data_IF_990049260055
#
_entry.id   IF_990049260055
#
_cell.length_a   1.000
_cell.length_b   1.000
_cell.length_c   1.000
_cell.angle_alpha   90.00
_cell.angle_beta   90.00
_cell.angle_gamma   90.00
#
_symmetry.space_group_name_H-M   'P 1'
#
loop_
_entity.id
_entity.type
_entity.pdbx_description
1 polymer ?
#
# COMPACT_ATOMS: atom_id res chain seq x y z
N UNK A 1 -21.13 18.94 8.43
CA UNK A 1 -20.26 17.92 8.08
C UNK A 1 -19.59 17.49 9.41
N UNK A 2 -19.78 18.54 10.58
CA UNK A 2 -19.31 18.12 12.03
C UNK A 2 -20.20 17.55 12.61
N UNK A 3 -20.40 15.94 13.22
CA UNK A 3 -21.33 15.72 14.18
C UNK A 3 -20.16 15.71 15.82
N UNK A 4 -21.28 15.86 16.88
CA UNK A 4 -20.99 15.16 18.20
C UNK A 4 -20.58 13.41 18.70
N UNK A 5 -19.62 13.16 18.51
CA UNK A 5 -19.11 11.51 18.82
C UNK A 5 -19.27 11.48 20.10
N UNK A 6 -19.18 10.30 20.52
CA UNK A 6 -19.16 9.93 22.14
C UNK A 6 -18.01 10.56 22.57
N UNK A 7 -16.39 10.55 21.72
CA UNK A 7 -15.22 11.21 22.58
C UNK A 7 -14.67 12.97 21.89
N UNK A 8 -15.83 13.28 21.00
CA UNK A 8 -15.19 14.56 20.35
C UNK A 8 -16.27 14.95 18.95
N UNK A 9 -16.16 15.75 18.50
CA UNK A 9 -16.38 16.20 17.30
C UNK A 9 -15.41 15.78 15.95
N UNK A 10 -16.54 15.13 15.39
CA UNK A 10 -15.84 14.04 13.84
C UNK A 10 -16.22 14.68 12.67
N UNK A 11 -16.38 14.29 11.90
CA UNK A 11 -16.15 14.83 10.24
C UNK A 11 -17.05 13.77 9.82
N UNK A 12 -18.24 13.68 9.23
CA UNK A 12 -19.12 12.74 8.20
C UNK A 12 -19.68 13.81 7.01
N UNK A 13 -20.05 12.83 6.10
CA UNK A 13 -20.63 12.90 5.15
C UNK A 13 -21.77 13.57 5.18
N UNK A 14 -22.06 15.08 4.50
CA UNK A 14 -23.93 15.78 4.59
C UNK A 14 -24.70 14.69 4.78
N UNK A 15 -25.76 15.91 5.45
CA UNK A 15 -26.73 15.31 6.01
C UNK A 15 -27.86 14.80 4.48
N UNK A 16 -28.10 13.86 4.77
CA UNK A 16 -29.36 13.95 3.73
C UNK A 16 -30.25 14.50 2.80
N UNK A 17 -30.67 15.70 3.63
CA UNK A 17 -31.62 16.36 3.32
C UNK A 17 -30.75 17.81 3.23
N UNK A 18 -29.44 18.06 3.01
CA UNK A 18 -28.52 19.08 2.94
C UNK A 18 -28.47 19.61 1.12
N UNK A 19 -28.04 21.08 1.00
CA UNK A 19 -28.47 21.60 -0.45
C UNK A 19 -26.85 20.71 -0.79
N UNK A 20 -26.10 20.41 -0.38
CA UNK A 20 -24.35 19.88 -0.21
C UNK A 20 -24.51 18.48 -0.85
N UNK A 21 -25.91 17.72 -0.76
CA UNK A 21 -25.65 16.27 -0.82
C UNK A 21 -25.77 16.13 -2.54
N UNK A 22 -25.51 17.05 -3.38
CA UNK A 22 -25.49 16.79 -4.99
C UNK A 22 -24.02 17.37 -5.29
N UNK A 23 -23.25 18.24 -4.86
CA UNK A 23 -21.72 18.47 -4.48
C UNK A 23 -21.32 17.35 -4.12
N UNK A 24 -21.81 16.22 -2.89
CA UNK A 24 -20.93 15.31 -2.42
C UNK A 24 -20.90 14.22 -3.09
N UNK A 25 -22.23 13.82 -4.51
CA UNK A 25 -22.25 13.13 -4.92
C UNK A 25 -21.51 13.38 -6.24
N UNK A 26 -21.88 14.30 -7.07
CA UNK A 26 -20.13 14.71 -8.10
C UNK A 26 -18.93 14.35 -7.64
N UNK A 27 -18.58 14.48 -5.66
CA UNK A 27 -16.87 14.25 -5.52
C UNK A 27 -17.13 12.54 -5.25
N UNK A 28 -17.75 11.95 -5.16
CA UNK A 28 -17.95 10.29 -4.92
C UNK A 28 -18.28 9.64 -6.24
N UNK A 29 -18.63 10.04 -7.53
CA UNK A 29 -18.50 9.94 -8.90
C UNK A 29 -17.27 9.96 -9.33
N UNK A 30 -16.60 11.46 -9.21
CA UNK A 30 -15.24 11.71 -9.44
C UNK A 30 -14.41 10.87 -9.33
N UNK A 31 -14.95 10.18 -7.37
CA UNK A 31 -13.52 9.01 -7.12
C UNK A 31 -13.89 7.29 -8.14
N UNK A 32 -15.33 7.03 -7.88
CA UNK A 32 -15.59 6.53 -8.88
C UNK A 32 -15.17 5.73 -10.31
N UNK A 33 -14.87 6.72 -11.07
CA UNK A 33 -13.96 7.09 -11.97
C UNK A 33 -12.68 7.01 -12.12
N UNK A 34 -11.92 6.93 -10.81
CA UNK A 34 -10.62 7.14 -10.71
C UNK A 34 -10.42 5.74 -10.20
N UNK A 35 -11.24 4.73 -10.45
CA UNK A 35 -10.85 3.49 -10.01
C UNK A 35 -10.21 2.52 -10.95
N UNK A 36 -10.48 3.02 -12.23
CA UNK A 36 -9.60 2.23 -13.25
C UNK A 36 -7.70 3.27 -13.47
N UNK A 37 -8.07 3.97 -13.87
CA UNK A 37 -6.93 4.84 -14.07
C UNK A 37 -6.70 6.32 -12.49
N UNK A 38 -5.74 7.04 -12.21
CA UNK A 38 -5.75 7.63 -11.96
C UNK A 38 -6.03 9.12 -12.32
N UNK A 39 -6.72 9.99 -11.61
CA UNK A 39 -7.49 11.40 -11.79
C UNK A 39 -6.41 12.70 -11.10
N UNK A 40 -6.54 13.56 -11.39
CA UNK A 40 -5.69 14.54 -10.82
C UNK A 40 -6.89 15.16 -10.54
N UNK A 41 -6.39 15.68 -9.11
CA UNK A 41 -7.35 16.64 -7.86
C UNK A 41 -7.71 18.17 -8.78
N UNK A 42 -7.26 18.71 -9.26
CA UNK A 42 -7.75 19.71 -10.16
C UNK A 42 -8.92 19.81 -11.23
N UNK A 43 -8.89 18.33 -11.68
CA UNK A 43 -10.65 18.16 -12.07
C UNK A 43 -11.60 18.31 -11.45
N UNK A 44 -11.87 17.88 -10.54
CA UNK A 44 -12.25 17.73 -9.41
C UNK A 44 -12.51 19.50 -8.82
N UNK A 45 -11.58 19.95 -8.65
CA UNK A 45 -12.03 21.20 -8.21
C UNK A 45 -12.14 21.83 -9.18
N UNK A 46 -12.09 21.60 -10.52
CA UNK A 46 -12.60 22.59 -12.06
C UNK A 46 -14.34 22.06 -12.05
N UNK A 47 -14.47 20.69 -11.68
CA UNK A 47 -15.51 20.37 -12.09
C UNK A 47 -16.82 20.88 -10.71
N UNK A 48 -16.29 21.06 -9.56
CA UNK A 48 -17.20 21.71 -8.82
C UNK A 48 -16.59 23.32 -8.76
N UNK A 49 -16.00 24.25 -9.36
CA UNK A 49 -16.37 24.96 -9.96
C UNK A 49 -17.02 26.05 -11.33
N UNK A 50 -17.37 24.72 -12.32
CA UNK A 50 -18.11 25.19 -12.93
C UNK A 50 -19.82 24.92 -13.01
N UNK A 51 -20.30 24.68 -13.97
CA UNK A 51 -22.06 24.43 -14.10
C UNK A 51 -22.32 23.01 -13.68
N UNK A 52 -23.03 22.42 -13.18
CA UNK A 52 -24.32 22.91 -12.18
C UNK A 52 -23.96 23.47 -11.16
N UNK A 53 -22.68 23.24 -10.16
CA UNK A 53 -22.84 24.01 -8.77
C UNK A 53 -22.27 25.16 -9.09
N UNK A 54 -21.45 25.74 -9.82
CA UNK A 54 -19.96 27.05 -10.21
C UNK A 54 -20.13 27.54 -8.51
N UNK A 55 -19.57 26.70 -8.14
CA UNK A 55 -19.10 27.09 -6.33
C UNK A 55 -17.51 28.03 -6.66
N UNK A 56 -17.81 29.04 -5.70
CA UNK A 56 -16.76 29.80 -5.15
C UNK A 56 -15.19 29.22 -5.19
N UNK A 57 -14.06 29.64 -5.63
CA UNK A 57 -12.69 29.18 -5.69
C UNK A 57 -12.41 28.70 -3.81
N UNK A 58 -12.61 29.54 -3.42
CA UNK A 58 -12.35 29.47 -1.78
C UNK A 58 -13.18 28.71 -1.11
N UNK A 59 -14.70 28.08 -1.46
CA UNK A 59 -14.90 27.78 -1.23
C UNK A 59 -14.53 25.79 -1.43
N UNK A 60 -14.17 26.02 -2.99
CA UNK A 60 -13.57 24.74 -3.60
C UNK A 60 -12.53 24.27 -3.25
N UNK A 61 -11.44 25.28 -2.84
CA UNK A 61 -10.41 25.06 -1.62
C UNK A 61 -10.38 24.54 -0.08
N UNK A 62 -11.71 24.68 0.21
CA UNK A 62 -11.85 24.25 1.08
C UNK A 62 -11.97 22.74 1.01
N UNK A 63 -13.21 22.84 0.38
CA UNK A 63 -14.10 21.61 0.36
C UNK A 63 -13.45 20.03 -0.48
N UNK A 64 -12.57 20.32 -1.13
CA UNK A 64 -12.08 19.05 -2.04
C UNK A 64 -11.01 18.62 -0.93
N UNK A 65 -10.20 18.98 -0.01
CA UNK A 65 -9.22 18.66 1.15
C UNK A 65 -10.16 17.76 1.69
N UNK A 66 -11.17 18.69 2.58
CA UNK A 66 -12.43 18.08 3.42
C UNK A 66 -12.68 16.93 2.93
N UNK A 67 -13.16 16.79 1.99
CA UNK A 67 -13.79 15.29 1.10
C UNK A 67 -12.77 14.22 0.85
N UNK A 68 -11.47 14.59 0.59
CA UNK A 68 -10.66 13.58 0.34
C UNK A 68 -10.35 13.43 1.74
N UNK A 69 -10.22 14.13 2.64
CA UNK A 69 -9.75 13.79 4.00
C UNK A 69 -10.90 12.72 5.15
N UNK A 70 -12.43 13.13 4.84
CA UNK A 70 -13.20 12.21 4.60
C UNK A 70 -12.74 10.78 4.17
N UNK A 71 -12.87 10.36 3.19
CA UNK A 71 -13.20 9.21 2.50
C UNK A 71 -11.69 8.97 1.98
N UNK A 72 -10.45 9.54 2.85
CA UNK A 72 -9.14 8.75 3.04
C UNK A 72 -8.72 7.31 2.92
N UNK A 73 -10.28 6.49 3.64
CA UNK A 73 -10.04 5.15 3.21
C UNK A 73 -9.97 4.65 2.31
N UNK A 74 -11.07 5.32 1.47
CA UNK A 74 -11.25 4.65 -0.27
C UNK A 74 -10.82 4.92 -1.23
N UNK A 75 -9.23 5.48 -0.91
CA UNK A 75 -8.47 5.18 -2.62
C UNK A 75 -7.01 5.85 -2.02
N UNK A 76 -6.06 5.93 -2.86
CA UNK A 76 -4.88 5.97 -2.94
C UNK A 76 -4.05 7.34 -2.78
N UNK A 77 -3.76 8.18 -2.53
CA UNK A 77 -2.97 9.20 -2.76
C UNK A 77 -2.04 9.28 -3.19
N UNK A 78 -1.49 10.32 -4.29
CA UNK A 78 -0.34 10.27 -4.78
C UNK A 78 0.36 11.70 -5.09
N UNK A 79 1.05 11.90 -4.84
CA UNK A 79 2.23 13.09 -4.77
C UNK A 79 3.48 12.91 -6.03
N UNK A 80 3.27 13.69 -7.23
CA UNK A 80 4.68 13.63 -8.00
C UNK A 80 4.99 12.41 -8.77
N UNK A 81 3.50 11.65 -8.86
CA UNK A 81 3.66 9.98 -8.95
C UNK A 81 3.96 9.41 -7.94
N UNK A 82 4.57 9.54 -6.37
CA UNK A 82 5.12 9.05 -5.47
C UNK A 82 3.65 8.66 -4.50
N UNK A 83 3.30 7.50 -4.07
CA UNK A 83 2.19 7.13 -3.19
C UNK A 83 2.26 8.01 -2.02
N UNK A 84 1.43 8.03 -1.27
CA UNK A 84 1.22 9.11 -0.04
C UNK A 84 0.55 8.42 0.91
N UNK A 85 1.24 7.88 1.81
CA UNK A 85 0.78 6.68 2.56
C UNK A 85 -0.53 7.14 3.71
N UNK A 86 -0.08 8.54 4.02
CA UNK A 86 -0.80 9.26 4.87
C UNK A 86 -1.31 10.81 4.93
N UNK A 87 -2.72 11.05 4.94
CA UNK A 87 -3.01 12.42 4.44
C UNK A 87 -2.62 13.41 5.87
N UNK A 88 -1.62 13.73 5.52
CA UNK A 88 -1.60 14.73 6.89
C UNK A 88 -2.01 16.07 6.69
N UNK A 89 -1.89 17.09 7.64
CA UNK A 89 -2.07 18.51 7.61
C UNK A 89 -1.59 19.11 6.69
N UNK A 90 0.01 19.38 6.34
CA UNK A 90 0.92 19.77 5.48
C UNK A 90 0.27 18.89 4.24
N UNK A 91 0.40 17.61 4.20
CA UNK A 91 -0.74 17.27 2.87
C UNK A 91 -1.67 17.86 1.88
N UNK A 92 -2.49 18.21 3.04
CA UNK A 92 -4.10 18.49 2.78
C UNK A 92 -3.62 20.31 2.72
N UNK A 93 -3.00 20.74 3.37
CA UNK A 93 -2.14 22.45 2.71
C UNK A 93 -1.79 22.49 1.71
N UNK A 94 -0.71 21.98 1.17
CA UNK A 94 -0.13 21.61 -0.17
C UNK A 94 -1.13 21.57 -1.39
N UNK A 95 -2.01 20.37 -1.00
CA UNK A 95 -3.20 20.02 -2.16
C UNK A 95 -3.95 21.49 -2.41
N UNK A 96 -3.99 22.04 -1.47
CA UNK A 96 -4.48 23.43 -1.97
C UNK A 96 -3.60 24.25 -2.75
N UNK A 97 -2.64 24.19 -2.54
CA UNK A 97 -1.61 25.83 -2.94
C UNK A 97 -1.04 24.88 -4.36
N UNK A 98 -1.08 23.93 -4.61
CA UNK A 98 -0.66 22.93 -6.11
C UNK A 98 -1.32 21.53 -5.87
N UNK A 99 -2.34 21.72 -6.30
CA UNK A 99 -3.37 20.74 -6.67
C UNK A 99 -3.11 19.57 -7.73
N UNK A 100 -2.38 20.46 -9.08
CA UNK A 100 -1.75 19.51 -10.03
C UNK A 100 -0.63 18.78 -9.62
N UNK A 101 0.10 18.72 -8.55
CA UNK A 101 0.99 17.83 -8.01
C UNK A 101 -0.16 16.52 -7.26
N UNK A 102 -1.11 16.57 -6.96
CA UNK A 102 -1.81 15.34 -6.51
C UNK A 102 -2.67 14.54 -7.21
N UNK A 103 -2.90 13.54 -7.11
CA UNK A 103 -3.59 12.72 -7.95
C UNK A 103 -4.62 11.37 -6.94
N UNK A 104 -5.66 11.10 -7.31
CA UNK A 104 -6.38 9.68 -6.68
C UNK A 104 -6.51 8.60 -7.43
N UNK A 105 -6.63 8.09 -6.83
CA UNK A 105 -7.18 6.51 -7.71
C UNK A 105 -8.09 5.76 -6.13
N UNK A 106 -9.33 5.35 -6.55
CA UNK A 106 -10.01 4.44 -5.24
C UNK A 106 -9.70 3.30 -5.81
N UNK A 107 -9.52 2.72 -4.61
CA UNK A 107 -9.49 1.44 -4.53
C UNK A 107 -10.90 0.71 -5.66
N UNK A 108 -10.32 0.13 -6.74
CA UNK A 108 -10.80 -1.64 -7.09
C UNK A 108 -11.21 -2.37 -6.37
N UNK A 109 -12.37 -2.63 -6.13
CA UNK A 109 -12.64 -3.88 -5.18
C UNK A 109 -13.64 -5.08 -6.33
N UNK A 110 -13.02 -5.74 -6.60
CA UNK A 110 -13.59 -6.60 -7.53
C UNK A 110 -13.26 -8.82 -6.20
N UNK A 111 -14.28 -9.14 -6.55
CA UNK A 111 -14.46 -10.28 -5.37
C UNK A 111 -12.61 -11.21 -5.76
N UNK A 112 -11.89 -10.71 -6.66
CA UNK A 112 -10.95 -11.82 -7.03
C UNK A 112 -10.10 -11.12 -5.94
N UNK A 113 -9.76 -9.57 -5.97
CA UNK A 113 -9.19 -8.48 -5.45
C UNK A 113 -8.97 -9.27 -4.07
N UNK A 114 -10.20 -8.84 -3.44
CA UNK A 114 -10.69 -9.13 -2.05
C UNK A 114 -10.23 -10.62 -1.32
N UNK A 115 -10.85 -11.53 -1.97
CA UNK A 115 -10.10 -12.59 -1.61
C UNK A 115 -8.92 -12.98 -1.56
N UNK A 116 -7.93 -12.24 -2.51
CA UNK A 116 -6.76 -12.44 -2.68
C UNK A 116 -5.83 -11.48 -1.24
N UNK A 117 -6.43 -10.31 -1.00
CA UNK A 117 -6.63 -9.58 0.06
C UNK A 117 -6.71 -9.88 1.71
N UNK A 118 -7.52 -10.81 1.34
CA UNK A 118 -7.95 -11.57 3.31
C UNK A 118 -7.25 -12.78 3.37
N UNK A 119 -6.17 -13.32 2.30
CA UNK A 119 -5.50 -14.26 2.48
C UNK A 119 -4.19 -13.92 2.53
N UNK A 120 -3.61 -12.68 2.16
CA UNK A 120 -2.78 -12.15 3.11
C UNK A 120 -2.99 -11.38 4.00
N UNK A 121 -4.45 -10.93 4.80
CA UNK A 121 -4.26 -10.98 5.87
C UNK A 121 -4.40 -11.99 6.85
N UNK A 122 -4.63 -13.26 6.30
CA UNK A 122 -4.34 -14.44 7.28
C UNK A 122 -3.62 -15.37 7.12
N UNK A 123 -2.70 -15.11 6.06
CA UNK A 123 -0.97 -15.38 6.37
C UNK A 123 0.04 -14.66 7.56
N UNK A 124 -0.79 -13.09 7.59
CA UNK A 124 -0.54 -12.05 8.64
C UNK A 124 -0.78 -12.43 9.43
N UNK A 125 -1.55 -13.44 10.12
CA UNK A 125 -2.23 -13.72 11.34
C UNK A 125 -3.44 -12.63 11.61
N UNK A 126 -4.19 -11.87 10.86
CA UNK A 126 -5.36 -10.61 10.58
C UNK A 126 -6.71 -11.50 10.41
N UNK A 127 -7.71 -10.23 10.91
CA UNK A 127 -9.00 -10.87 10.33
C UNK A 127 -9.50 -10.37 8.73
N UNK A 128 -10.45 -11.36 8.79
CA UNK A 128 -10.97 -11.15 7.10
C UNK A 128 -11.85 -9.87 7.37
N UNK A 129 -11.67 -8.62 6.43
CA UNK A 129 -12.34 -7.46 5.53
C UNK A 129 -13.38 -7.86 4.86
N UNK A 130 -14.60 -6.97 4.81
CA UNK A 130 -15.07 -7.15 3.52
C UNK A 130 -14.86 -5.97 2.49
N UNK A 131 -14.38 -5.03 2.86
CA UNK A 131 -13.93 -3.74 2.16
C UNK A 131 -12.34 -3.18 2.44
N UNK A 132 -11.98 -2.92 1.61
CA UNK A 132 -10.38 -2.56 1.22
C UNK A 132 -10.27 -0.96 1.61
N UNK A 133 -9.33 -0.58 3.38
CA UNK A 133 -9.47 0.60 2.61
C UNK A 133 -7.78 0.61 2.42
N UNK A 134 -7.37 1.94 2.92
CA UNK A 134 -6.04 2.65 2.57
C UNK A 134 -5.11 2.13 4.39
N UNK A 135 -5.96 1.88 4.81
CA UNK A 135 -4.98 1.51 5.97
C UNK A 135 -4.89 0.15 6.26
N UNK A 136 -6.06 -0.79 5.90
CA UNK A 136 -5.65 -2.08 5.88
C UNK A 136 -4.89 -2.42 5.09
N UNK A 137 -4.69 -1.95 3.62
CA UNK A 137 -3.33 -1.67 2.87
C UNK A 137 -2.05 -1.47 3.62
N UNK A 138 -1.72 -0.72 4.29
CA UNK A 138 -0.98 -0.20 5.04
C UNK A 138 -0.06 -1.32 5.57
N UNK A 139 -1.27 -1.61 6.30
CA UNK A 139 -1.13 -2.72 7.45
C UNK A 139 -1.00 -4.27 6.90
N UNK A 140 -1.54 -4.63 5.53
CA UNK A 140 -0.73 -5.74 4.67
C UNK A 140 0.70 -5.61 4.42
N UNK A 141 0.67 -4.20 3.78
CA UNK A 141 2.35 -3.58 2.66
C UNK A 141 3.55 -3.76 3.58
N UNK A 142 3.17 -3.13 5.31
CA UNK A 142 4.23 -2.37 6.02
C UNK A 142 5.25 -4.10 6.44
N UNK A 143 4.40 -5.35 6.90
CA UNK A 143 5.24 -6.45 7.58
C UNK A 143 6.04 -6.60 6.33
N UNK A 144 5.97 -6.91 4.97
CA UNK A 144 6.62 -7.04 3.82
C UNK A 144 7.81 -6.55 3.11
N UNK A 145 7.69 -4.58 3.46
CA UNK A 145 8.70 -3.68 3.16
C UNK A 145 9.85 -4.09 4.57
N UNK A 146 8.99 -3.90 5.85
CA UNK A 146 10.01 -4.04 6.86
C UNK A 146 10.78 -5.55 6.88
N UNK A 147 10.20 -6.58 6.60
CA UNK A 147 10.72 -7.94 6.44
C UNK A 147 12.04 -7.69 5.22
N UNK A 148 11.87 -7.20 3.95
CA UNK A 148 12.65 -6.89 3.09
C UNK A 148 14.15 -5.79 3.60
N UNK A 149 13.89 -4.76 4.40
CA UNK A 149 14.24 -4.22 5.11
C UNK A 149 15.16 -4.45 5.94
N UNK A 150 15.22 -5.59 7.05
CA UNK A 150 15.68 -6.20 7.19
C UNK A 150 16.61 -7.30 7.18
N UNK A 151 16.27 -7.59 5.80
CA UNK A 151 17.83 -8.52 5.18
C UNK A 151 18.84 -7.65 5.06
N UNK A 152 19.93 -8.59 5.38
CA UNK A 152 21.13 -8.17 5.20
C UNK A 152 21.49 -7.88 3.88
N UNK A 153 22.96 -7.21 3.45
CA UNK A 153 23.12 -6.41 2.14
C UNK A 153 23.60 -7.54 1.06
N UNK A 154 23.87 -8.43 1.55
CA UNK A 154 24.19 -9.83 0.83
C UNK A 154 23.12 -10.64 0.12
N UNK A 155 22.15 -10.90 1.09
CA UNK A 155 20.88 -11.52 1.32
C UNK A 155 20.16 -10.71 0.28
N UNK A 156 20.06 -8.90 0.53
CA UNK A 156 19.68 -8.33 -0.78
C UNK A 156 19.77 -8.52 -2.49
N UNK A 157 21.37 -8.62 -2.41
CA UNK A 157 22.01 -8.89 -3.77
C UNK A 157 22.01 -10.11 -4.11
N UNK A 158 22.04 -11.22 -3.51
CA UNK A 158 22.79 -12.58 -3.74
C UNK A 158 21.36 -13.16 -4.93
N UNK A 159 22.30 -13.64 -5.87
CA UNK A 159 21.29 -14.10 -7.05
C UNK A 159 21.14 -15.87 -6.87
N UNK A 160 22.25 -16.06 -5.79
CA UNK A 160 21.64 -17.57 -5.34
C UNK A 160 20.68 -18.06 -4.84
N UNK A 161 19.54 -17.61 -4.81
CA UNK A 161 18.03 -17.63 -4.22
C UNK A 161 17.51 -18.16 -5.86
N UNK A 162 16.05 -18.87 -5.58
CA UNK A 162 15.52 -19.30 -6.82
C UNK A 162 15.11 -17.92 -7.58
N UNK A 163 14.40 -18.51 -9.09
CA UNK A 163 14.11 -17.36 -10.05
C UNK A 163 12.80 -16.35 -9.54
N UNK A 164 12.19 -17.20 -8.38
CA UNK A 164 10.65 -16.66 -8.31
C UNK A 164 11.19 -15.98 -6.78
N UNK A 165 12.05 -16.39 -6.33
CA UNK A 165 12.18 -15.72 -4.84
C UNK A 165 13.35 -14.28 -5.56
N UNK A 166 14.11 -14.54 -6.48
CA UNK A 166 14.57 -12.92 -6.95
C UNK A 166 13.65 -12.44 -7.48
N UNK A 167 12.37 -12.74 -8.36
CA UNK A 167 11.45 -12.22 -8.82
C UNK A 167 10.28 -10.98 -7.44
N UNK A 168 10.21 -11.70 -6.76
CA UNK A 168 9.40 -11.48 -5.40
C UNK A 168 10.29 -10.32 -4.80
N UNK A 169 12.01 -10.62 -4.61
CA UNK A 169 12.36 -9.36 -3.91
C UNK A 169 12.49 -8.24 -5.10
N UNK A 170 13.05 -8.43 -6.34
CA UNK A 170 12.42 -6.97 -7.34
C UNK A 170 11.20 -6.33 -7.12
N UNK A 171 10.42 -7.06 -6.87
CA UNK A 171 8.97 -6.41 -6.91
C UNK A 171 8.80 -5.94 -5.20
N UNK A 172 9.03 -6.31 -4.34
CA UNK A 172 9.14 -5.68 -3.40
C UNK A 172 10.22 -4.38 -3.12
N UNK A 173 11.42 -4.40 -3.69
CA UNK A 173 12.65 -3.26 -3.94
C UNK A 173 11.90 -2.27 -4.82
N UNK A 174 11.29 -2.29 -5.76
CA UNK A 174 10.61 -1.48 -6.68
C UNK A 174 9.30 -0.98 -6.49
N UNK A 175 8.96 -1.44 -5.35
CA UNK A 175 7.61 -1.11 -4.40
C UNK A 175 7.49 0.22 -4.42
N UNK A 176 7.36 1.01 -5.50
CA UNK A 176 6.17 2.27 -5.01
C UNK A 176 5.28 2.83 -4.90
N UNK A 177 4.06 1.48 -5.49
CA UNK A 177 2.80 1.93 -5.29
C UNK A 177 2.08 0.42 -4.46
N UNK A 178 1.99 0.47 -3.63
CA UNK A 178 1.43 -0.76 -2.47
C UNK A 178 0.10 -1.39 -3.16
N UNK A 179 -0.54 -0.50 -4.13
CA UNK A 179 -1.57 -1.61 -4.50
C UNK A 179 -1.33 -2.11 -5.70
N UNK A 180 0.01 -1.43 -6.84
CA UNK A 180 -0.11 -2.16 -7.95
C UNK A 180 1.04 -3.23 -7.30
N UNK A 181 1.90 -3.30 -6.69
CA UNK A 181 2.91 -4.25 -6.16
C UNK A 181 1.86 -5.18 -5.67
N UNK A 182 1.00 -5.07 -4.43
CA UNK A 182 0.25 -6.15 -3.69
C UNK A 182 -0.63 -7.30 -4.77
N UNK A 183 -1.44 -6.54 -5.71
CA UNK A 183 -2.17 -7.05 -6.85
C UNK A 183 -1.84 -7.10 -8.19
N UNK A 184 -0.50 -6.77 -8.37
CA UNK A 184 -0.07 -6.98 -10.00
C UNK A 184 1.38 -7.30 -9.84
N UNK A 185 2.15 -6.98 -9.24
CA UNK A 185 3.61 -7.13 -9.29
C UNK A 185 4.03 -8.54 -8.24
N UNK A 186 3.49 -8.47 -7.13
CA UNK A 186 3.42 -10.08 -6.31
C UNK A 186 2.96 -11.21 -6.89
N UNK A 187 1.45 -11.13 -7.63
CA UNK A 187 1.47 -12.59 -8.36
C UNK A 187 1.40 -12.90 -9.36
N UNK A 188 2.02 -12.07 -10.33
CA UNK A 188 3.33 -11.74 -11.28
C UNK A 188 4.58 -12.64 -11.23
N UNK A 189 4.72 -11.91 -10.37
CA UNK A 189 6.57 -12.20 -9.71
C UNK A 189 6.38 -13.74 -9.25
N UNK A 190 5.80 -14.44 -8.84
CA UNK A 190 5.37 -15.80 -8.82
C UNK A 190 4.34 -16.92 -9.70
N UNK A 191 4.56 -16.05 -11.19
CA UNK A 191 3.94 -16.73 -11.94
C UNK A 191 2.58 -16.99 -12.12
N UNK A 192 1.67 -16.43 -11.01
CA UNK A 192 0.24 -16.72 -10.99
C UNK A 192 -0.34 -15.22 -11.52
N UNK A 193 -1.15 -15.61 -12.62
CA UNK A 193 -2.27 -14.74 -12.87
C UNK A 193 -3.24 -14.59 -11.61
N UNK A 194 -3.68 -13.07 -11.80
CA UNK A 194 -4.92 -13.03 -10.89
C UNK A 194 -6.49 -13.60 -11.63
N UNK A 195 -6.09 -14.35 -12.63
CA UNK A 195 -7.51 -15.08 -13.12
C UNK A 195 -6.70 -16.52 -12.49
N UNK A 196 -5.55 -16.97 -12.84
CA UNK A 196 -5.20 -18.35 -11.94
C UNK A 196 -5.59 -18.36 -10.82
N UNK A 197 -5.41 -17.25 -9.87
CA UNK A 197 -5.54 -17.09 -8.55
C UNK A 197 -7.39 -17.25 -8.23
N UNK A 198 -8.06 -17.34 -9.39
CA UNK A 198 -9.66 -17.24 -9.16
C UNK A 198 -10.03 -19.39 -9.23
N UNK A 199 -9.35 -19.81 -9.72
CA UNK A 199 -9.80 -20.81 -9.83
C UNK A 199 -9.22 -21.88 -8.64
N UNK A 200 -8.21 -21.94 -7.91
CA UNK A 200 -8.52 -22.71 -6.69
C UNK A 200 -7.82 -22.38 -5.52
N UNK A 201 -8.35 -22.61 -4.41
CA UNK A 201 -7.53 -22.45 -2.84
C UNK A 201 -6.19 -23.13 -3.35
N UNK A 202 -6.30 -24.35 -3.77
CA UNK A 202 -4.90 -24.73 -3.59
C UNK A 202 -3.99 -23.90 -4.41
N UNK A 203 -3.84 -22.99 -5.11
CA UNK A 203 -2.88 -22.24 -6.35
C UNK A 203 -2.47 -21.03 -5.29
N UNK A 204 -3.77 -20.72 -4.53
CA UNK A 204 -3.62 -19.26 -3.24
C UNK A 204 -2.49 -20.42 -2.27
N UNK A 205 -3.06 -21.34 -1.65
CA UNK A 205 -1.98 -22.52 -1.01
C UNK A 205 -0.27 -21.90 -1.43
N UNK A 206 -0.51 -22.57 -2.61
CA UNK A 206 0.77 -22.56 -3.13
C UNK A 206 1.80 -21.71 -3.02
N UNK A 207 0.89 -20.40 -3.30
CA UNK A 207 1.23 -18.84 -3.41
C UNK A 207 1.77 -18.50 -1.92
N UNK A 208 1.02 -18.65 -0.79
CA UNK A 208 1.36 -18.49 0.36
C UNK A 208 2.58 -19.42 1.17
N UNK A 209 2.46 -20.47 0.63
CA UNK A 209 3.82 -21.73 1.24
C UNK A 209 5.00 -21.29 0.27
N UNK A 210 4.70 -20.52 -0.72
CA UNK A 210 5.98 -20.17 -1.59
C UNK A 210 6.57 -19.22 -1.36
N UNK A 211 5.90 -18.01 -0.66
CA UNK A 211 5.66 -16.49 -0.09
C UNK A 211 7.23 -17.05 1.13
N UNK A 212 6.42 -17.97 2.29
CA UNK A 212 7.04 -18.53 3.07
C UNK A 212 8.28 -19.31 2.85
N UNK A 213 8.28 -19.73 1.92
CA UNK A 213 9.69 -20.64 2.20
C UNK A 213 10.84 -19.57 1.02
N UNK A 214 10.21 -18.89 0.40
CA UNK A 214 11.12 -17.56 -0.28
C UNK A 214 11.55 -16.47 1.39
N UNK A 215 10.67 -16.19 2.37
CA UNK A 215 11.04 -16.03 3.47
C UNK A 215 11.93 -16.60 4.06
N UNK A 216 11.77 -17.73 4.37
CA UNK A 216 13.00 -18.89 5.10
C UNK A 216 14.06 -18.77 4.43
N UNK A 217 14.12 -18.77 3.10
CA UNK A 217 15.44 -19.10 2.40
C UNK A 217 16.49 -17.56 2.91
N UNK A 218 15.46 -16.48 2.79
CA UNK A 218 16.38 -15.19 3.25
C UNK A 218 16.38 -14.87 4.79
N UNK A 219 15.77 -15.41 5.61
CA UNK A 219 16.09 -15.63 7.19
C UNK A 219 17.41 -16.82 7.45
N UNK A 220 17.28 -17.58 6.59
CA UNK A 220 18.23 -18.91 6.73
C UNK A 220 19.78 -18.16 6.30
N UNK A 221 19.67 -17.61 4.81
CA UNK A 221 20.97 -17.30 4.68
C UNK A 221 21.67 -15.80 5.68
N UNK A 222 20.60 -15.29 6.59
CA UNK A 222 20.95 -14.47 7.42
C UNK A 222 21.70 -14.62 8.71
N UNK A 223 20.99 -15.58 8.88
CA UNK A 223 21.43 -16.85 10.47
C UNK A 223 22.85 -17.70 10.05
N UNK A 224 23.13 -18.18 8.68
CA UNK A 224 24.41 -18.92 8.49
C UNK A 224 24.75 -18.08 8.68
N UNK A 225 25.19 -16.61 7.88
CA UNK A 225 26.38 -15.67 7.72
C UNK A 225 26.29 -15.43 9.46
N UNK A 226 25.30 -15.09 9.82
CA UNK A 226 25.74 -14.63 11.68
C UNK A 226 26.62 -15.20 12.75
N UNK A 227 26.53 -17.27 12.43
CA UNK A 227 26.81 -17.88 12.32
C UNK A 227 28.45 -18.25 12.07
N UNK A 228 28.70 -17.97 10.52
CA UNK A 228 29.78 -17.63 9.86
C UNK A 228 30.18 -16.72 9.99
N UNK A 229 30.37 -15.08 10.49
CA UNK A 229 31.23 -14.21 11.02
C UNK A 229 31.48 -14.49 12.30
N UNK A 230 30.79 -15.14 13.68
CA UNK A 230 31.28 -15.58 14.27
C UNK A 230 31.94 -16.50 14.45
N UNK A 231 31.66 -17.51 13.79
CA UNK A 231 33.25 -18.32 13.67
C UNK A 231 34.44 -18.33 12.95
N UNK A 232 34.18 -17.30 11.98
CA UNK A 232 36.06 -16.54 11.77
C UNK A 232 36.16 -15.76 12.42
N UNK A 233 35.19 -15.01 13.41
CA UNK A 233 36.45 -14.32 14.45
C UNK A 233 36.80 -15.34 15.35
N UNK A 234 36.32 -16.01 15.71
CA UNK A 234 36.60 -17.47 16.85
C UNK A 234 37.92 -18.30 16.55
N UNK A 235 37.88 -18.74 15.17
CA UNK A 235 39.09 -18.89 14.44
C UNK A 235 40.25 -18.10 14.56
N UNK A 236 39.80 -16.49 14.04
CA UNK A 236 41.54 -15.54 14.37
C UNK A 236 41.78 -15.67 15.87
N UNK A 237 40.84 -15.60 16.47
CA UNK A 237 41.47 -15.51 18.21
C UNK A 237 42.04 -16.54 18.60
N UNK A 238 41.71 -17.88 17.76
CA UNK A 238 42.34 -19.30 18.71
C UNK A 238 43.94 -19.48 18.05
N UNK A 239 43.74 -19.32 16.63
CA UNK A 239 45.10 -19.39 15.75
C UNK A 239 46.51 -18.10 15.71
N UNK A 240 46.23 -17.43 17.15
CA UNK A 240 47.28 -16.17 17.82
C UNK A 240 47.99 -16.87 18.63
N UNK A 241 48.01 -18.36 19.31
CA UNK A 241 48.60 -18.54 20.49
C UNK A 241 49.32 -19.99 20.36
N UNK A 242 50.28 -20.07 19.57
CA UNK A 242 51.35 -21.16 18.94
C UNK A 242 51.93 -21.12 18.52
N UNK A 243 53.29 -20.50 18.64
CA UNK A 243 54.72 -20.44 18.39
C UNK A 243 55.74 -19.08 18.82
N UNK A 244 56.37 -19.38 19.66
CA UNK A 244 57.91 -18.62 19.78
C UNK A 244 58.37 -19.79 20.79
N UNK A 245 59.48 -20.29 20.68
CA UNK A 245 60.11 -21.52 21.53
C UNK A 245 60.51 -20.53 22.82
#
# INVERSE_FOLDING_TARGET
MHRKGKDGYDLFPPAADSSFTAVWKACEEFLAESRHARKDVTELMDRLSQRPFKLKYGLVELWVPLFLFIKRGDYALYQNDAFVPQLTGPILYMMTRQPREFQVKAFLMDDVRLKLFNRYKAFLGKEEVKHLTNGDLQDVTRPFLSFYRALNPYTQRTEKVSPEARALRAAIEHATDPEKTFFEDLPNALQLSLEEVNTSDEQLGRFITFLSTAIDHFATGHTALGGAHRCSHRRRSLGRRSAVP
#
